data_IF_559692480771
#
_entry.id   IF_559692480771
#
_cell.length_a   1.000
_cell.length_b   1.000
_cell.length_c   1.000
_cell.angle_alpha   90.00
_cell.angle_beta   90.00
_cell.angle_gamma   90.00
#
_symmetry.space_group_name_H-M   'P 1'
#
loop_
_entity.id
_entity.type
_entity.pdbx_description
1 polymer ?
#
# COMPACT_ATOMS: atom_id res chain seq x y z
N UNK A 1 -6.81 21.76 33.95
CA UNK A 1 -7.82 22.43 34.51
C UNK A 1 -7.47 22.17 35.82
N UNK A 2 -7.19 24.10 36.42
CA UNK A 2 -6.39 24.56 37.81
C UNK A 2 -8.64 24.10 38.69
N UNK A 3 -8.04 23.44 39.80
CA UNK A 3 -8.68 23.17 41.17
C UNK A 3 -8.07 23.92 41.92
N UNK A 4 -8.33 25.20 42.38
CA UNK A 4 -8.00 25.81 43.97
C UNK A 4 -8.47 25.35 45.22
N UNK A 5 -7.85 24.36 46.05
CA UNK A 5 -8.19 24.06 46.99
C UNK A 5 -8.52 25.78 48.24
N UNK A 6 -9.88 25.73 48.64
CA UNK A 6 -9.62 26.87 49.80
C UNK A 6 -7.91 27.52 50.84
N UNK A 7 -6.97 26.07 50.63
CA UNK A 7 -6.36 26.12 51.42
C UNK A 7 -4.81 26.98 50.68
N UNK A 8 -5.01 27.50 49.19
CA UNK A 8 -3.74 28.21 48.29
C UNK A 8 -2.76 27.23 48.34
N UNK A 9 -2.31 26.44 48.67
CA UNK A 9 -0.96 25.79 48.77
C UNK A 9 -0.67 24.42 48.20
N UNK A 10 -1.94 23.92 48.27
CA UNK A 10 -2.08 22.82 47.25
C UNK A 10 -2.21 22.84 45.75
N UNK A 11 -1.58 22.77 44.51
CA UNK A 11 -1.43 22.60 43.27
C UNK A 11 -1.05 21.02 43.04
N UNK A 12 -2.23 20.90 42.40
CA UNK A 12 -1.57 18.97 41.94
C UNK A 12 -1.98 19.29 40.46
N UNK A 13 -0.58 18.94 39.66
CA UNK A 13 -0.30 19.16 38.46
C UNK A 13 -0.54 17.90 37.69
N UNK A 14 -2.01 17.59 37.00
CA UNK A 14 -2.14 16.54 36.45
C UNK A 14 -1.71 16.63 35.03
N UNK A 15 -0.66 16.01 34.52
CA UNK A 15 -0.17 15.51 33.62
C UNK A 15 -1.17 14.55 32.41
N UNK A 16 -1.69 15.20 31.24
CA UNK A 16 -2.06 13.94 30.94
C UNK A 16 -1.41 13.92 29.72
N UNK A 17 -0.84 12.26 29.89
CA UNK A 17 0.39 11.33 29.02
C UNK A 17 -1.29 10.77 27.84
N UNK A 18 -0.80 11.73 26.42
CA UNK A 18 -1.53 10.96 25.62
C UNK A 18 -0.37 10.27 25.08
N UNK A 19 -1.04 8.65 25.22
CA UNK A 19 -0.05 7.45 24.73
C UNK A 19 -0.24 7.52 23.26
N UNK A 20 1.27 7.40 22.15
CA UNK A 20 1.34 7.35 20.99
C UNK A 20 0.22 5.94 20.68
N UNK A 21 -0.41 6.39 19.13
CA UNK A 21 -0.92 5.20 18.73
C UNK A 21 -0.62 3.68 18.11
N UNK A 22 -0.79 2.67 18.62
CA UNK A 22 0.11 1.38 17.50
C UNK A 22 -1.02 1.10 16.57
N UNK A 23 -1.72 1.88 16.50
CA UNK A 23 -2.23 1.23 14.79
C UNK A 23 -1.37 1.38 13.82
N UNK A 24 -1.89 0.19 12.48
CA UNK A 24 -0.79 0.34 11.66
C UNK A 24 -1.02 -0.40 10.69
N UNK A 25 -2.23 0.02 10.59
CA UNK A 25 -3.33 -0.49 9.54
C UNK A 25 -3.20 0.28 7.96
N UNK A 26 -3.16 0.28 7.20
CA UNK A 26 -4.02 1.22 5.64
C UNK A 26 -5.19 1.22 6.14
N UNK A 27 -5.77 2.62 6.02
CA UNK A 27 -6.97 2.56 5.81
C UNK A 27 -7.79 2.91 4.81
N UNK A 28 -7.09 3.14 3.82
CA UNK A 28 -7.39 3.17 2.32
C UNK A 28 -6.37 3.36 1.53
N UNK A 29 -6.95 2.80 -0.16
CA UNK A 29 -5.69 2.85 -1.13
C UNK A 29 -6.75 3.73 -2.10
N UNK A 30 -5.81 4.81 -2.73
CA UNK A 30 -6.55 5.30 -4.26
C UNK A 30 -5.87 4.37 -5.58
N UNK A 31 -4.83 3.38 -5.26
CA UNK A 31 -4.25 2.65 -6.40
C UNK A 31 -4.29 1.36 -5.87
N UNK A 32 -5.20 0.39 -6.58
CA UNK A 32 -5.36 -0.77 -6.29
C UNK A 32 -6.41 -1.06 -5.72
N UNK A 33 -6.73 -2.20 -4.98
CA UNK A 33 -7.22 -2.83 -3.85
C UNK A 33 -6.20 -3.54 -2.44
N UNK A 34 -6.93 -2.81 -1.40
CA UNK A 34 -6.43 -3.05 -0.37
C UNK A 34 -6.96 -4.66 -0.13
N UNK A 35 -6.44 -5.35 0.66
CA UNK A 35 -6.69 -7.10 0.83
C UNK A 35 -6.23 -6.98 2.72
N UNK A 36 -7.07 -6.64 3.63
CA UNK A 36 -6.62 -6.26 4.74
C UNK A 36 -6.42 -7.79 5.65
N UNK A 37 -7.28 -8.75 4.90
CA UNK A 37 -7.44 -10.34 5.75
C UNK A 37 -6.26 -10.94 5.41
N UNK A 38 -5.31 -10.64 3.88
CA UNK A 38 -4.30 -10.87 3.15
C UNK A 38 -2.64 -10.47 3.32
N UNK A 39 -2.97 -8.92 4.20
CA UNK A 39 -2.17 -7.73 4.04
C UNK A 39 -1.68 -7.22 2.91
N UNK A 40 -2.56 -7.31 1.77
CA UNK A 40 -1.43 -6.88 0.46
C UNK A 40 -2.35 -5.86 -0.37
N UNK A 41 -1.83 -5.58 -1.16
CA UNK A 41 -2.63 -4.22 -2.12
C UNK A 41 -2.50 -5.07 -3.52
N UNK A 42 -3.37 -5.74 -3.96
CA UNK A 42 -3.88 -5.87 -4.88
C UNK A 42 -4.01 -4.61 -6.68
N UNK A 43 -4.11 -5.73 -7.68
CA UNK A 43 -4.89 -4.55 -8.69
C UNK A 43 -3.61 -3.47 -8.98
N UNK A 44 -2.45 -2.94 -8.87
CA UNK A 44 -1.81 -1.88 -8.96
C UNK A 44 -1.50 -2.02 -10.50
N UNK A 45 -1.49 -0.66 -11.07
CA UNK A 45 -1.27 -0.36 -12.27
C UNK A 45 -0.15 -1.18 -12.49
N UNK A 46 0.15 -1.68 -13.83
CA UNK A 46 1.52 -1.81 -14.41
C UNK A 46 2.47 -0.21 -14.47
N UNK A 47 3.60 -0.03 -14.23
CA UNK A 47 4.80 1.21 -14.35
C UNK A 47 3.87 2.45 -13.59
N UNK A 48 3.21 2.11 -12.49
CA UNK A 48 3.05 3.07 -10.68
C UNK A 48 4.34 2.88 -11.02
N UNK A 49 4.93 4.51 -10.19
CA UNK A 49 5.65 4.96 -9.19
C UNK A 49 5.81 4.69 -8.29
N UNK A 50 6.92 4.21 -7.41
CA UNK A 50 7.04 4.08 -5.64
C UNK A 50 6.32 5.56 -5.13
N UNK A 51 6.34 6.96 -5.86
CA UNK A 51 6.42 7.91 -5.16
C UNK A 51 4.61 7.81 -5.17
N UNK A 52 3.99 7.38 -6.79
CA UNK A 52 2.81 7.26 -6.60
C UNK A 52 1.88 6.56 -5.76
N UNK A 53 2.55 5.33 -5.71
CA UNK A 53 1.70 4.24 -4.73
C UNK A 53 2.20 5.22 -3.39
N UNK A 54 3.05 5.23 -2.78
CA UNK A 54 3.37 5.78 -1.15
C UNK A 54 2.17 7.02 -0.65
N UNK A 55 2.15 7.78 -2.13
CA UNK A 55 1.16 9.05 -1.90
C UNK A 55 -0.64 8.42 -2.01
N UNK A 56 -0.84 7.32 -2.71
CA UNK A 56 -1.94 6.76 -2.67
C UNK A 56 -2.56 6.52 -1.22
N UNK A 57 -1.64 5.70 -0.63
CA UNK A 57 -1.66 5.06 0.74
C UNK A 57 -2.30 6.16 2.09
N UNK A 58 -3.52 6.00 2.22
CA UNK A 58 -3.87 6.43 3.52
C UNK A 58 -3.62 5.25 4.82
N UNK A 59 -2.30 5.60 5.38
CA UNK A 59 -2.63 4.64 7.35
C UNK A 59 -3.32 5.59 7.93
N UNK A 60 -3.36 4.35 9.15
CA UNK A 60 -3.74 4.50 9.89
C UNK A 60 -3.83 5.87 10.67
N UNK A 61 -4.17 6.82 12.00
CA UNK A 61 -3.88 8.42 11.80
C UNK A 61 -2.60 8.13 13.20
N UNK A 62 -2.01 9.20 12.46
CA UNK A 62 -0.77 9.23 13.21
C UNK A 62 0.75 8.14 12.40
N UNK A 63 0.23 6.80 11.91
CA UNK A 63 0.97 6.03 11.12
C UNK A 63 2.06 7.30 9.93
N UNK A 64 2.82 6.41 9.79
CA UNK A 64 3.53 6.79 8.12
C UNK A 64 4.18 5.85 7.24
N UNK A 65 3.93 5.89 6.24
CA UNK A 65 4.18 4.98 5.26
C UNK A 65 5.82 5.17 4.45
N UNK A 66 6.35 3.93 4.25
CA UNK A 66 7.31 3.36 3.56
C UNK A 66 7.49 2.57 2.61
N UNK A 67 7.52 2.52 1.45
CA UNK A 67 8.27 1.19 0.50
C UNK A 67 9.26 0.57 0.26
N UNK A 68 9.16 -0.54 0.52
CA UNK A 68 10.59 -0.98 0.89
C UNK A 68 10.93 -1.95 -0.44
N UNK A 69 12.24 -2.00 -0.71
CA UNK A 69 12.95 -2.96 -1.53
C UNK A 69 12.13 -4.43 -1.88
N UNK A 70 11.64 -4.88 -0.57
CA UNK A 70 11.92 -6.35 0.00
C UNK A 70 11.40 -6.24 1.33
N UNK A 71 10.19 -7.43 1.66
CA UNK A 71 9.92 -7.71 3.50
C UNK A 71 11.36 -7.59 4.49
N UNK A 72 10.88 -6.71 4.95
CA UNK A 72 12.14 -6.60 5.96
C UNK A 72 13.01 -5.77 5.50
N UNK A 73 12.96 -5.02 4.39
CA UNK A 73 13.83 -5.03 3.45
C UNK A 73 14.29 -3.40 3.82
N UNK A 74 15.24 -2.63 2.98
CA UNK A 74 15.56 -0.73 2.89
C UNK A 74 14.34 -0.50 2.58
N UNK A 75 14.07 0.72 2.41
CA UNK A 75 13.02 1.89 1.86
C UNK A 75 13.98 2.23 1.01
N UNK A 76 13.27 2.32 -0.76
CA UNK A 76 13.36 2.09 -2.50
C UNK A 76 14.08 3.48 -2.14
N UNK A 77 15.23 4.07 -2.20
CA UNK A 77 15.76 4.94 -2.91
C UNK A 77 15.52 6.26 -3.52
N UNK A 78 14.69 5.61 -4.57
CA UNK A 78 14.64 5.94 -5.99
C UNK A 78 13.05 6.05 -5.93
N UNK A 79 12.26 7.33 -5.93
CA UNK A 79 10.86 7.02 -5.72
C UNK A 79 10.45 7.45 -7.48
N UNK A 80 10.91 7.93 -8.15
CA UNK A 80 10.51 7.06 -9.72
C UNK A 80 10.86 6.14 -10.41
N UNK A 81 11.25 5.20 -9.61
CA UNK A 81 11.28 3.44 -9.73
C UNK A 81 9.50 3.09 -9.61
N UNK A 82 9.91 1.95 -10.88
CA UNK A 82 8.35 1.04 -10.90
C UNK A 82 8.26 0.39 -9.60
N UNK A 83 7.13 0.69 -9.46
CA UNK A 83 6.46 -0.62 -8.65
C UNK A 83 7.15 -2.62 -9.09
N UNK A 84 7.48 -3.03 -8.05
CA UNK A 84 7.60 -4.26 -8.49
C UNK A 84 6.60 -5.73 -7.20
N UNK A 85 6.67 -6.32 -7.93
CA UNK A 85 5.95 -7.65 -6.78
C UNK A 85 6.95 -8.06 -5.37
N UNK A 86 7.87 -7.77 -5.74
CA UNK A 86 9.01 -8.09 -4.57
C UNK A 86 9.03 -7.23 -3.67
N UNK A 87 8.60 -5.52 -3.86
CA UNK A 87 8.47 -4.22 -2.93
C UNK A 87 7.51 -4.80 -2.09
N UNK A 88 7.15 -4.18 -0.26
CA UNK A 88 6.32 -3.81 -0.10
C UNK A 88 6.08 -2.90 0.80
N UNK A 89 4.53 -2.84 1.31
CA UNK A 89 4.18 -1.28 2.04
C UNK A 89 4.99 -1.61 3.71
N UNK A 90 5.40 -0.64 4.25
CA UNK A 90 6.16 -0.33 5.81
C UNK A 90 4.97 0.41 6.01
N UNK A 91 4.32 -0.08 6.69
CA UNK A 91 3.57 0.94 7.83
C UNK A 91 3.80 1.15 9.20
N UNK A 92 4.31 1.91 9.69
CA UNK A 92 5.55 2.29 11.12
C UNK A 92 4.07 3.11 11.96
N UNK A 93 3.23 2.82 13.23
CA UNK A 93 2.44 3.13 14.10
C UNK A 93 3.15 4.63 14.50
N UNK A 94 2.56 5.21 14.77
CA UNK A 94 3.09 6.91 15.85
C UNK A 94 3.76 6.13 16.79
N UNK A 95 3.76 5.11 17.78
CA UNK A 95 4.65 4.89 18.63
C UNK A 95 5.95 4.25 17.97
N UNK A 96 6.05 4.19 16.77
CA UNK A 96 7.49 4.55 16.18
C UNK A 96 7.79 2.46 16.23
N UNK A 97 7.29 1.79 16.55
CA UNK A 97 8.07 0.46 17.20
C UNK A 97 6.71 -0.28 16.78
N UNK A 98 5.79 -0.58 16.46
CA UNK A 98 4.52 -1.37 15.66
C UNK A 98 4.65 -0.99 14.35
N UNK A 99 4.85 -1.91 13.31
CA UNK A 99 4.81 -2.28 12.13
C UNK A 99 4.16 -3.14 11.42
N UNK A 100 3.30 -2.98 10.55
CA UNK A 100 3.34 -3.46 9.60
C UNK A 100 3.52 -3.84 8.02
N UNK A 101 3.78 -4.48 7.65
CA UNK A 101 4.22 -5.05 5.82
C UNK A 101 3.01 -5.02 5.20
N UNK A 102 2.79 -4.64 3.92
CA UNK A 102 1.48 -5.51 3.07
C UNK A 102 2.13 -5.47 1.71
N UNK A 103 2.08 -6.84 1.49
CA UNK A 103 2.32 -7.09 -0.21
C UNK A 103 1.78 -6.59 -1.19
N UNK A 104 2.69 -6.42 -2.58
CA UNK A 104 2.29 -5.92 -3.32
C UNK A 104 2.13 -6.62 -5.00
N UNK A 105 0.57 -6.85 -5.58
CA UNK A 105 0.15 -7.26 -6.29
C UNK A 105 0.24 -6.65 -7.63
N UNK A 106 0.42 -6.71 -8.62
CA UNK A 106 0.36 -5.83 -9.83
C UNK A 106 -0.81 -6.25 -10.62
N UNK A 107 -1.59 -5.40 -11.23
CA UNK A 107 -2.42 -6.22 -12.17
C UNK A 107 -2.16 -6.76 -13.25
N UNK A 108 -2.75 -7.81 -13.45
CA UNK A 108 -2.45 -9.02 -14.62
C UNK A 108 -2.94 -8.50 -15.69
N UNK A 109 -2.17 -7.87 -16.48
CA UNK A 109 -2.44 -7.36 -18.15
C UNK A 109 -3.10 -8.62 -18.96
N UNK A 110 -4.51 -8.29 -19.55
CA UNK A 110 -4.40 -9.73 -20.33
C UNK A 110 -3.82 -9.11 -21.54
N UNK A 111 -3.46 -10.27 -21.73
CA UNK A 111 -2.38 -10.17 -22.73
C UNK A 111 -3.74 -10.96 -24.04
N UNK A 112 -4.07 -9.73 -24.64
CA UNK A 112 -4.86 -9.75 -26.19
C UNK A 112 -4.40 -11.09 -27.17
N UNK A 113 -3.86 -11.80 -26.72
CA UNK A 113 -3.64 -13.18 -27.62
C UNK A 113 -4.49 -13.28 -28.75
N UNK A 114 -5.44 -12.28 -29.08
CA UNK A 114 -6.26 -12.75 -30.46
C UNK A 114 -5.61 -13.02 -31.66
N UNK A 115 -4.95 -14.01 -31.78
CA UNK A 115 -4.38 -15.01 -32.52
C UNK A 115 -5.19 -16.13 -33.55
N UNK A 116 -5.89 -16.41 -32.61
CA UNK A 116 -6.94 -17.57 -33.39
C UNK A 116 -7.74 -17.21 -34.39
N UNK A 117 -7.79 -15.71 -34.86
CA UNK A 117 -8.70 -15.62 -35.69
C UNK A 117 -8.30 -14.93 -37.01
N UNK A 118 -6.74 -15.13 -37.28
CA UNK A 118 -6.24 -15.17 -38.56
C UNK A 118 -5.85 -16.71 -39.05
N UNK A 119 -5.83 -17.38 -38.35
CA UNK A 119 -5.61 -18.98 -38.94
C UNK A 119 -7.00 -19.62 -39.21
N UNK A 120 -7.98 -19.34 -39.25
CA UNK A 120 -9.40 -19.54 -39.78
C UNK A 120 -9.64 -19.07 -41.47
N UNK A 121 -9.18 -18.02 -41.81
CA UNK A 121 -9.03 -17.38 -43.27
C UNK A 121 -8.58 -18.60 -44.39
N UNK A 122 -7.20 -18.91 -44.03
CA UNK A 122 -6.26 -19.11 -44.85
C UNK A 122 -6.79 -20.85 -45.36
N UNK A 123 -7.96 -21.75 -44.45
CA UNK A 123 -8.32 -22.72 -44.59
C UNK A 123 -9.53 -22.99 -45.83
N UNK A 124 -9.97 -22.12 -45.96
CA UNK A 124 -10.94 -21.62 -46.93
C UNK A 124 -11.02 -21.03 -48.36
N UNK A 125 -9.12 -20.97 -48.52
CA UNK A 125 -9.05 -20.45 -50.10
C UNK A 125 -8.14 -21.88 -50.86
N UNK A 126 -7.89 -23.05 -49.98
CA UNK A 126 -7.36 -23.78 -50.53
C UNK A 126 -8.36 -24.87 -51.24
N UNK A 127 -9.46 -25.00 -50.85
CA UNK A 127 -10.42 -26.28 -51.68
C UNK A 127 -11.32 -25.73 -52.32
N UNK A 128 -11.06 -24.81 -53.48
CA UNK A 128 -11.31 -24.72 -54.72
C UNK A 128 -11.16 -24.64 -55.72
N UNK A 129 -10.05 -25.89 -56.24
CA UNK A 129 -9.25 -25.95 -57.13
C UNK A 129 -8.87 -27.57 -56.92
N UNK A 130 -10.11 -28.75 -56.60
CA UNK A 130 -9.98 -30.11 -57.14
C UNK A 130 -10.51 -30.78 -57.62
#
# INVERSE_FOLDING_TARGET
IEITAEDGTTKKEYKIELAASSANDIESTSIGTLDEANKKVTDIPVATKVSELKNAITPSSGASVEILDATGGSAVTNQDDTVSTTMVIEITAEDGTTKQEYNIELQSNPISTSLSSLGRLMSNIINFNR
#
